data_IF_784933700281
#
_entry.id   IF_784933700281
#
_cell.length_a   1.000
_cell.length_b   1.000
_cell.length_c   1.000
_cell.angle_alpha   90.00
_cell.angle_beta   90.00
_cell.angle_gamma   90.00
#
_symmetry.space_group_name_H-M   'P 1'
#
loop_
_entity.id
_entity.type
_entity.pdbx_description
1 polymer ?
#
# COMPACT_ATOMS: atom_id res chain seq x y z
N UNK A 1 -21.68 -3.10 -24.46
CA UNK A 1 -20.37 -3.82 -24.68
C UNK A 1 -19.52 -3.57 -24.41
N UNK A 2 -18.38 -2.12 -23.96
CA UNK A 2 -16.89 -2.22 -23.44
C UNK A 2 -17.19 -2.69 -21.71
N UNK A 3 -17.89 -2.56 -20.90
CA UNK A 3 -17.60 -2.88 -19.65
C UNK A 3 -18.09 -4.23 -19.55
N UNK A 4 -18.89 -5.13 -20.19
CA UNK A 4 -18.72 -6.37 -19.98
C UNK A 4 -16.77 -7.09 -20.42
N UNK A 5 -16.59 -6.41 -21.55
CA UNK A 5 -15.42 -6.73 -22.30
C UNK A 5 -14.51 -6.49 -20.71
N UNK A 6 -14.19 -5.28 -20.38
CA UNK A 6 -13.55 -4.90 -19.14
C UNK A 6 -13.45 -5.63 -17.82
N UNK A 7 -15.11 -6.37 -17.43
CA UNK A 7 -15.16 -7.08 -16.16
C UNK A 7 -14.68 -8.42 -16.96
N UNK A 8 -15.04 -9.12 -17.96
CA UNK A 8 -14.21 -10.20 -18.16
C UNK A 8 -12.37 -10.16 -18.40
N UNK A 9 -12.18 -9.19 -18.61
CA UNK A 9 -10.37 -9.11 -18.91
C UNK A 9 -9.60 -8.98 -17.36
N UNK A 10 -11.32 -8.28 -16.48
CA UNK A 10 -10.43 -8.61 -15.10
C UNK A 10 -10.26 -9.40 -14.28
N UNK A 11 -11.67 -10.21 -14.81
CA UNK A 11 -11.82 -11.51 -14.29
C UNK A 11 -10.52 -12.73 -14.33
N UNK A 12 -10.19 -12.16 -15.71
CA UNK A 12 -9.45 -13.25 -16.36
C UNK A 12 -7.80 -12.81 -15.59
N UNK A 13 -7.50 -11.82 -15.38
CA UNK A 13 -6.25 -11.19 -15.05
C UNK A 13 -6.33 -11.92 -13.44
N UNK A 14 -7.29 -11.29 -12.75
CA UNK A 14 -7.44 -11.70 -11.28
C UNK A 14 -7.07 -13.34 -11.51
N UNK A 15 -7.62 -14.23 -12.43
CA UNK A 15 -7.34 -15.56 -12.29
C UNK A 15 -5.99 -16.13 -12.71
N UNK A 16 -5.46 -15.83 -13.52
CA UNK A 16 -3.86 -15.35 -13.73
C UNK A 16 -3.14 -14.66 -12.48
N UNK A 17 -3.30 -13.85 -12.32
CA UNK A 17 -2.49 -13.45 -11.11
C UNK A 17 -2.91 -14.35 -9.75
N UNK A 18 -4.07 -14.64 -9.22
CA UNK A 18 -4.03 -15.73 -8.21
C UNK A 18 -3.55 -17.01 -8.20
N UNK A 19 -2.45 -17.51 -9.97
CA UNK A 19 -2.16 -18.59 -9.96
C UNK A 19 -0.39 -18.55 -10.16
N UNK A 20 0.04 -17.42 -10.37
CA UNK A 20 1.37 -17.19 -10.00
C UNK A 20 2.41 -17.79 -9.06
N UNK A 21 3.37 -17.81 -8.88
CA UNK A 21 4.45 -18.34 -7.74
C UNK A 21 4.64 -17.47 -7.30
N UNK A 22 4.72 -15.97 -7.30
CA UNK A 22 4.60 -14.97 -6.67
C UNK A 22 3.96 -14.86 -5.86
N UNK A 23 2.41 -15.60 -5.88
CA UNK A 23 1.30 -15.49 -4.76
C UNK A 23 1.51 -16.09 -3.36
N UNK A 24 2.44 -17.90 -3.59
CA UNK A 24 2.69 -18.42 -2.94
C UNK A 24 4.06 -17.78 -2.09
N UNK A 25 4.72 -17.20 -2.95
CA UNK A 25 5.89 -16.38 -2.00
C UNK A 25 5.14 -15.33 -1.24
N UNK A 26 4.31 -14.65 -1.92
CA UNK A 26 3.30 -13.46 -0.83
C UNK A 26 2.36 -13.70 0.31
N UNK A 27 2.16 -15.51 0.18
CA UNK A 27 1.29 -16.15 0.95
C UNK A 27 2.15 -15.93 2.38
N UNK A 28 3.52 -17.09 2.01
CA UNK A 28 4.37 -17.75 3.02
C UNK A 28 5.02 -16.49 3.58
N UNK A 29 5.20 -15.01 3.25
CA UNK A 29 5.43 -14.06 3.78
C UNK A 29 4.49 -13.44 4.89
N UNK A 30 3.45 -13.25 4.18
CA UNK A 30 2.21 -13.12 5.39
C UNK A 30 2.04 -13.83 6.09
N UNK A 31 2.33 -15.51 6.17
CA UNK A 31 1.89 -16.45 7.27
C UNK A 31 3.42 -16.19 8.21
N UNK A 32 4.71 -15.59 7.75
CA UNK A 32 5.47 -15.35 8.56
C UNK A 32 5.51 -14.19 9.23
N UNK A 33 5.20 -13.51 8.61
CA UNK A 33 4.76 -12.20 9.49
C UNK A 33 3.48 -11.98 10.29
N UNK A 34 2.76 -13.02 10.26
CA UNK A 34 1.82 -13.07 10.93
C UNK A 34 1.76 -13.60 12.64
N UNK A 35 2.73 -14.87 12.22
CA UNK A 35 3.47 -15.79 13.23
C UNK A 35 4.32 -14.92 14.19
N UNK A 36 5.16 -14.10 13.39
CA UNK A 36 6.18 -13.60 14.14
C UNK A 36 5.14 -12.12 15.00
N UNK A 37 4.59 -11.52 14.24
CA UNK A 37 3.63 -10.51 14.75
C UNK A 37 3.26 -11.48 16.29
N UNK A 38 2.07 -12.37 16.15
CA UNK A 38 1.55 -13.45 16.83
C UNK A 38 2.68 -13.37 18.70
N UNK A 39 3.88 -14.00 18.08
CA UNK A 39 5.12 -13.99 18.86
C UNK A 39 5.29 -12.80 19.59
N UNK A 40 5.69 -11.42 19.10
CA UNK A 40 5.74 -10.72 19.38
C UNK A 40 4.78 -9.55 20.09
N UNK A 41 3.32 -10.13 20.18
CA UNK A 41 2.52 -9.56 20.56
C UNK A 41 2.22 -10.29 21.94
N UNK A 42 2.42 -11.65 22.01
CA UNK A 42 2.44 -12.46 23.17
C UNK A 42 3.16 -12.36 24.21
N UNK A 43 4.76 -11.96 23.80
CA UNK A 43 5.96 -11.86 24.91
C UNK A 43 5.43 -10.19 25.54
N UNK A 44 4.71 -9.31 24.84
CA UNK A 44 4.26 -7.85 25.24
C UNK A 44 3.07 -8.85 26.15
N UNK A 45 2.20 -9.00 26.00
CA UNK A 45 0.90 -9.54 27.26
C UNK A 45 1.98 -9.88 27.89
N UNK A 46 2.57 -11.04 28.09
CA UNK A 46 3.22 -11.60 29.49
C UNK A 46 4.42 -10.55 29.90
N UNK A 47 4.83 -9.86 28.96
CA UNK A 47 6.03 -8.77 29.99
C UNK A 47 4.83 -7.35 31.26
N UNK A 48 3.34 -7.60 30.67
CA UNK A 48 3.00 -6.70 31.12
C UNK A 48 1.97 -7.33 31.89
N UNK A 49 1.54 -8.63 31.97
CA UNK A 49 0.89 -9.43 33.24
C UNK A 49 1.87 -9.49 34.37
N UNK A 50 3.53 -9.39 33.71
CA UNK A 50 4.24 -9.69 35.10
C UNK A 50 4.62 -8.55 36.22
N UNK A 51 3.95 -7.51 35.47
CA UNK A 51 3.98 -5.63 35.95
C UNK A 51 5.39 -5.04 35.90
N UNK A 52 5.50 -5.71 34.55
CA UNK A 52 6.67 -4.70 34.05
C UNK A 52 6.39 -3.75 33.36
N UNK A 53 4.52 -3.54 33.30
CA UNK A 53 4.55 -2.44 31.97
C UNK A 53 3.44 -1.78 32.86
N UNK A 54 2.86 -0.61 32.86
CA UNK A 54 1.32 -0.04 32.79
C UNK A 54 0.64 0.15 31.81
N UNK A 55 -0.90 -0.37 31.93
CA UNK A 55 -1.77 -0.37 31.12
C UNK A 55 -1.20 0.49 30.11
N UNK A 56 -0.97 1.67 30.23
CA UNK A 56 -0.65 2.83 29.47
C UNK A 56 0.25 2.09 28.64
N UNK A 57 1.89 2.00 29.13
CA UNK A 57 2.78 1.56 28.20
C UNK A 57 2.44 0.30 27.32
N UNK A 58 1.50 -0.58 27.80
CA UNK A 58 1.09 -1.79 26.88
C UNK A 58 0.37 -1.59 25.62
N UNK A 59 -0.56 -0.37 25.74
CA UNK A 59 -1.35 0.22 24.82
C UNK A 59 -0.04 1.40 23.81
N UNK A 60 0.80 2.22 23.96
CA UNK A 60 1.63 2.80 23.11
C UNK A 60 2.42 1.64 22.70
N UNK A 61 2.98 0.18 23.11
CA UNK A 61 3.64 -0.52 22.90
C UNK A 61 3.01 -1.29 21.14
N UNK A 62 1.59 -1.85 21.32
CA UNK A 62 0.97 -2.54 21.08
C UNK A 62 0.81 -1.40 19.50
N UNK A 63 0.06 -0.17 19.56
CA UNK A 63 0.23 0.55 19.04
C UNK A 63 1.01 0.80 17.91
N UNK A 64 2.44 1.37 18.34
CA UNK A 64 3.70 1.24 17.51
C UNK A 64 3.78 -0.20 17.00
N UNK A 65 3.90 -1.10 17.64
CA UNK A 65 4.48 -2.23 16.85
C UNK A 65 3.10 -2.83 16.04
N UNK A 66 2.04 -2.37 16.25
CA UNK A 66 0.51 -2.50 15.16
C UNK A 66 1.11 -1.85 13.90
N UNK A 67 1.36 -0.35 13.93
CA UNK A 67 1.59 0.08 12.84
C UNK A 67 3.24 -0.36 12.23
N UNK A 68 4.22 -0.96 13.02
CA UNK A 68 5.37 -1.52 12.50
C UNK A 68 5.22 -2.95 11.35
N UNK A 69 4.57 -3.25 12.30
CA UNK A 69 3.73 -4.93 11.16
C UNK A 69 2.82 -4.93 10.13
N UNK A 70 2.19 -3.98 10.02
CA UNK A 70 1.10 -2.99 9.31
C UNK A 70 2.21 -2.63 8.40
N UNK A 71 3.16 -2.06 8.29
CA UNK A 71 3.99 -1.18 7.04
C UNK A 71 4.36 -2.24 6.54
N UNK A 72 5.05 -3.55 7.40
CA UNK A 72 5.38 -4.96 6.78
C UNK A 72 4.41 -5.24 5.87
N UNK A 73 3.04 -5.24 6.00
CA UNK A 73 2.21 -5.79 4.98
C UNK A 73 1.94 -5.14 3.93
N UNK A 74 2.07 -3.41 4.15
CA UNK A 74 2.14 -2.62 2.99
C UNK A 74 3.20 -2.94 2.17
N UNK A 75 4.68 -3.09 2.60
CA UNK A 75 5.90 -3.38 1.87
C UNK A 75 5.27 -5.01 0.80
N UNK A 76 4.80 -6.03 1.55
CA UNK A 76 4.44 -6.96 0.86
C UNK A 76 3.69 -6.97 0.02
N UNK A 77 2.43 -5.88 0.43
CA UNK A 77 1.64 -5.70 -0.79
C UNK A 77 2.01 -4.99 -1.84
N UNK A 78 3.05 -3.86 -1.42
CA UNK A 78 3.67 -3.13 -2.72
C UNK A 78 4.57 -3.89 -3.34
N UNK A 79 5.50 -4.94 -2.96
CA UNK A 79 5.91 -6.05 -3.70
C UNK A 79 5.45 -6.51 -5.15
N UNK A 80 4.13 -7.35 -4.27
CA UNK A 80 3.32 -8.26 -4.96
C UNK A 80 2.39 -7.19 -5.78
N UNK A 81 2.21 -6.04 -5.64
CA UNK A 81 1.76 -5.41 -7.05
C UNK A 81 2.34 -4.82 -7.75
N UNK A 82 3.60 -4.39 -7.67
CA UNK A 82 5.06 -4.35 -8.30
C UNK A 82 5.41 -5.16 -9.16
N UNK A 83 5.30 -6.22 -8.62
CA UNK A 83 5.48 -7.87 -9.76
C UNK A 83 4.75 -8.84 -10.20
N UNK A 84 3.40 -7.78 -9.92
CA UNK A 84 2.63 -8.80 -10.53
C UNK A 84 2.28 -7.70 -11.62
N UNK A 85 2.09 -6.32 -11.33
CA UNK A 85 1.93 -5.43 -13.46
C UNK A 85 3.07 -5.61 -14.19
N UNK A 86 4.33 -5.55 -13.84
CA UNK A 86 5.04 -5.56 -14.70
C UNK A 86 4.45 -7.03 -15.70
N UNK A 87 4.73 -8.13 -14.94
CA UNK A 87 4.50 -9.27 -16.26
C UNK A 87 3.03 -9.39 -16.79
N UNK A 88 2.01 -8.63 -16.04
CA UNK A 88 0.92 -8.85 -16.73
C UNK A 88 0.30 -7.87 -17.80
N UNK A 89 1.30 -6.75 -17.78
CA UNK A 89 1.65 -5.80 -18.92
C UNK A 89 2.65 -5.92 -19.95
N UNK A 90 3.63 -5.65 -19.87
CA UNK A 90 5.14 -5.25 -20.39
C UNK A 90 5.44 -6.98 -20.54
N UNK A 91 5.51 -7.70 -19.69
CA UNK A 91 5.20 -9.26 -19.80
C UNK A 91 4.96 -9.83 -21.50
N UNK A 92 3.44 -9.71 -21.43
CA UNK A 92 2.35 -10.10 -22.90
C UNK A 92 2.22 -9.11 -24.23
N UNK A 93 3.39 -7.94 -23.69
CA UNK A 93 3.20 -7.37 -24.76
C UNK A 93 4.61 -7.66 -25.55
N UNK A 94 5.55 -8.11 -24.71
CA UNK A 94 6.67 -8.61 -25.21
C UNK A 94 6.85 -10.07 -25.67
N UNK A 95 5.93 -10.87 -25.49
CA UNK A 95 5.46 -12.30 -25.65
C UNK A 95 4.47 -12.68 -26.75
N UNK A 96 3.64 -11.07 -27.28
CA UNK A 96 3.07 -10.83 -28.67
C UNK A 96 1.91 -11.22 -27.80
N UNK A 97 1.53 -11.82 -26.54
CA UNK A 97 0.30 -12.04 -26.30
C UNK A 97 -0.72 -11.59 -26.32
N UNK A 98 -0.35 -9.96 -25.85
CA UNK A 98 -1.15 -8.65 -25.95
C UNK A 98 -1.40 -8.34 -27.53
N UNK A 99 -0.79 -8.86 -28.51
CA UNK A 99 -1.54 -8.44 -29.51
C UNK A 99 -2.19 -9.82 -30.50
N UNK A 100 -2.03 -11.03 -30.32
CA UNK A 100 -3.26 -11.73 -30.11
C UNK A 100 -4.56 -11.54 -29.74
N UNK A 101 -4.52 -11.17 -28.37
CA UNK A 101 -5.83 -10.06 -27.95
C UNK A 101 -5.81 -9.09 -28.87
N UNK A 102 -5.75 -7.90 -28.73
CA UNK A 102 -6.13 -7.15 -29.80
C UNK A 102 -6.35 -6.95 -31.25
N UNK A 103 -5.78 -8.29 -31.66
CA UNK A 103 -6.60 -8.38 -33.24
C UNK A 103 -7.92 -8.75 -32.73
N UNK A 104 -8.52 -8.79 -31.82
CA UNK A 104 -10.45 -8.77 -31.77
C UNK A 104 -10.32 -6.98 -31.83
N UNK A 105 -11.95 -6.73 -32.17
CA UNK A 105 -12.31 -5.53 -31.98
C UNK A 105 -12.75 -4.88 -30.65
N UNK A 106 -11.74 -4.84 -29.53
CA UNK A 106 -11.21 -4.49 -28.20
C UNK A 106 -10.15 -2.86 -27.92
N UNK A 107 -11.08 -2.19 -27.76
CA UNK A 107 -10.27 -0.39 -27.09
C UNK A 107 -9.43 -1.14 -26.41
N UNK A 108 -7.84 -0.34 -26.90
CA UNK A 108 -6.61 -0.82 -26.29
C UNK A 108 -6.74 -0.38 -24.48
N UNK A 109 -8.06 1.12 -23.89
CA UNK A 109 -8.07 1.49 -23.20
C UNK A 109 -9.11 0.81 -22.21
N UNK A 110 -9.69 -0.57 -22.72
CA UNK A 110 -10.80 -1.07 -22.36
C UNK A 110 -9.83 -2.39 -21.82
N UNK A 111 -9.31 -3.09 -22.37
CA UNK A 111 -8.37 -3.87 -22.63
C UNK A 111 -7.27 -3.68 -21.05
N UNK A 112 -6.83 -2.11 -21.12
CA UNK A 112 -5.82 -1.54 -19.61
C UNK A 112 -6.47 -1.46 -18.55
N UNK A 113 -7.90 -1.14 -18.84
CA UNK A 113 -8.76 -0.93 -17.86
C UNK A 113 -9.28 -2.21 -17.06
N UNK A 114 -9.45 -3.27 -17.70
CA UNK A 114 -9.67 -4.36 -17.40
C UNK A 114 -8.34 -5.54 -16.59
N UNK A 115 -7.34 -5.14 -17.09
CA UNK A 115 -6.14 -5.29 -16.18
C UNK A 115 -5.82 -5.10 -14.94
N UNK A 116 -5.78 -3.32 -15.04
CA UNK A 116 -5.67 -2.75 -13.56
C UNK A 116 -7.01 -2.69 -12.62
N UNK A 117 -8.56 -2.75 -13.36
CA UNK A 117 -9.29 -3.69 -11.99
C UNK A 117 -9.10 -4.73 -11.78
N UNK A 118 -8.40 -5.52 -12.91
CA UNK A 118 -8.45 -7.27 -11.89
C UNK A 118 -7.02 -6.75 -10.63
N UNK A 119 -6.00 -6.58 -10.94
CA UNK A 119 -5.10 -6.11 -9.95
C UNK A 119 -5.32 -5.28 -9.22
N UNK A 120 -6.09 -4.43 -9.28
CA UNK A 120 -6.82 -3.62 -7.89
C UNK A 120 -7.71 -4.56 -7.06
N UNK A 121 -8.41 -5.00 -7.70
CA UNK A 121 -9.25 -6.22 -6.61
C UNK A 121 -8.82 -6.80 -6.12
N UNK A 122 -7.43 -7.83 -6.66
CA UNK A 122 -6.79 -8.47 -6.20
C UNK A 122 -5.69 -8.07 -5.57
N UNK A 123 -5.18 -6.75 -5.33
CA UNK A 123 -4.63 -5.90 -4.04
C UNK A 123 -5.09 -5.41 -2.69
N UNK A 124 -6.25 -5.11 -3.23
CA UNK A 124 -7.24 -4.72 -2.45
C UNK A 124 -7.76 -6.12 -1.06
N UNK A 125 -8.15 -7.00 -1.82
CA UNK A 125 -8.51 -8.03 -1.38
C UNK A 125 -7.48 -8.57 -0.32
N UNK A 126 -6.29 -8.88 -0.72
CA UNK A 126 -5.06 -8.90 -0.52
C UNK A 126 -4.84 -8.01 0.96
N UNK A 127 -4.47 -6.53 0.82
CA UNK A 127 -4.92 -6.23 1.95
C UNK A 127 -5.88 -6.18 3.33
N UNK A 128 -6.56 -5.87 2.77
CA UNK A 128 -8.46 -6.58 3.87
C UNK A 128 -7.96 -7.86 4.31
N UNK A 129 -7.18 -8.78 3.46
CA UNK A 129 -7.61 -10.44 4.74
C UNK A 129 -6.44 -9.78 5.33
N UNK A 130 -5.11 -9.52 4.58
CA UNK A 130 -4.15 -9.66 5.54
C UNK A 130 -3.85 -8.81 6.92
N UNK A 131 -4.56 -7.30 6.64
CA UNK A 131 -4.29 -6.46 7.74
C UNK A 131 -5.68 -6.94 8.84
N UNK A 132 -6.98 -7.83 7.95
CA UNK A 132 -7.87 -8.08 9.33
C UNK A 132 -7.53 -9.59 10.16
N UNK A 133 -6.40 -10.22 9.24
CA UNK A 133 -5.70 -11.29 9.81
C UNK A 133 -4.93 -10.55 11.22
N UNK A 134 -4.35 -9.84 10.63
CA UNK A 134 -3.35 -8.77 11.40
C UNK A 134 -4.17 -8.17 13.16
N UNK A 135 -5.01 -7.40 12.46
CA UNK A 135 -6.22 -7.15 13.77
C UNK A 135 -6.80 -8.24 14.80
N UNK A 136 -7.09 -9.47 14.15
CA UNK A 136 -7.55 -10.60 14.90
C UNK A 136 -6.38 -10.91 15.80
N UNK A 137 -5.09 -11.22 15.42
CA UNK A 137 -3.78 -11.45 15.71
C UNK A 137 -3.42 -10.88 17.05
N UNK A 138 -3.75 -9.74 17.08
CA UNK A 138 -3.47 -8.66 18.06
C UNK A 138 -4.76 -8.67 18.91
N UNK A 139 -5.78 -8.61 18.64
CA UNK A 139 -6.60 -9.14 19.48
C UNK A 139 -6.92 -10.30 20.93
N UNK A 140 -6.38 -11.47 20.00
CA UNK A 140 -6.14 -12.76 20.47
C UNK A 140 -4.84 -12.68 21.96
N UNK A 141 -3.76 -12.05 20.93
CA UNK A 141 -2.88 -12.19 21.84
C UNK A 141 -2.48 -10.82 23.17
N UNK A 142 -2.65 -9.73 22.45
CA UNK A 142 -3.20 -8.69 23.46
C UNK A 142 -4.11 -8.06 24.03
N UNK A 143 -5.10 -7.99 23.56
CA UNK A 143 -6.45 -7.69 23.62
C UNK A 143 -6.76 -6.42 23.49
N UNK A 144 -5.66 -6.06 21.96
CA UNK A 144 -5.91 -4.44 21.52
C UNK A 144 -6.71 -4.22 20.24
N UNK A 145 -7.97 -3.79 20.05
CA UNK A 145 -8.70 -3.83 18.53
C UNK A 145 -8.31 -2.15 18.61
N UNK A 146 -7.84 -2.03 17.05
CA UNK A 146 -7.89 -0.29 16.54
C UNK A 146 -8.91 0.18 16.57
N UNK A 147 -8.57 1.44 16.69
CA UNK A 147 -10.59 2.22 16.86
C UNK A 147 -11.26 2.45 15.30
N UNK A 148 -10.38 2.25 14.31
CA UNK A 148 -10.62 2.71 13.39
C UNK A 148 -10.25 1.66 12.21
N UNK A 149 -10.25 0.56 12.11
CA UNK A 149 -9.72 -0.34 11.30
C UNK A 149 -10.41 -0.22 9.80
N UNK A 150 -11.07 -0.26 9.77
CA UNK A 150 -12.06 0.05 8.44
C UNK A 150 -11.71 1.07 7.32
N UNK A 151 -11.43 2.02 8.07
CA UNK A 151 -10.60 3.79 7.59
C UNK A 151 -9.43 3.23 7.22
N UNK A 152 -8.56 2.62 8.33
CA UNK A 152 -7.29 2.17 8.60
C UNK A 152 -6.58 1.40 7.32
N UNK A 153 -7.57 0.45 6.60
CA UNK A 153 -7.56 -0.77 5.64
C UNK A 153 -7.77 -0.18 4.54
N UNK A 154 -8.47 1.18 4.45
CA UNK A 154 -9.41 1.25 3.22
C UNK A 154 -8.17 2.13 2.46
N UNK A 155 -7.81 3.10 3.86
CA UNK A 155 -6.53 4.24 3.36
C UNK A 155 -5.42 2.94 3.14
N UNK A 156 -4.99 1.77 3.30
CA UNK A 156 -4.06 1.17 2.67
C UNK A 156 -3.98 0.32 1.65
N UNK A 157 -5.57 0.37 0.91
CA UNK A 157 -5.67 -0.42 0.15
C UNK A 157 -5.65 0.73 -0.95
N UNK A 158 -5.54 2.08 -0.87
CA UNK A 158 -5.41 3.39 -1.93
C UNK A 158 -4.33 3.54 -2.06
N UNK A 159 -3.58 3.32 -0.67
CA UNK A 159 -1.82 3.28 -0.83
C UNK A 159 -1.77 2.16 -2.26
N UNK A 160 -2.18 1.04 -1.74
CA UNK A 160 -1.87 0.11 -2.93
C UNK A 160 -2.41 0.02 -4.41
N UNK A 161 -3.55 0.53 -4.55
CA UNK A 161 -4.28 0.93 -5.72
C UNK A 161 -2.86 2.51 -6.12
N UNK A 162 -3.00 3.22 -5.56
CA UNK A 162 -2.06 4.17 -6.46
C UNK A 162 -0.47 3.50 -6.99
N UNK A 163 0.17 2.84 -5.98
CA UNK A 163 0.94 2.37 -6.60
C UNK A 163 0.94 1.22 -7.51
N UNK A 164 -0.03 0.40 -7.62
CA UNK A 164 -0.35 -0.17 -8.92
C UNK A 164 -0.61 0.51 -10.22
N UNK A 165 -1.53 1.65 -10.09
CA UNK A 165 -1.62 2.68 -11.32
C UNK A 165 -0.07 2.95 -11.45
N UNK A 166 1.04 3.08 -10.44
CA UNK A 166 2.15 3.85 -11.16
C UNK A 166 3.00 2.81 -11.49
N UNK A 167 3.05 1.25 -10.70
CA UNK A 167 3.59 0.14 -11.52
C UNK A 167 3.00 0.27 -13.35
N UNK A 168 1.79 -0.22 -13.50
CA UNK A 168 1.23 -0.28 -14.81
C UNK A 168 1.56 0.89 -15.82
N UNK A 169 1.34 2.37 -15.12
CA UNK A 169 2.04 3.22 -16.12
C UNK A 169 3.74 2.87 -16.75
N UNK A 170 4.21 2.09 -15.33
CA UNK A 170 6.23 1.72 -15.68
C UNK A 170 6.04 0.53 -16.83
N UNK A 171 4.74 -0.02 -16.76
CA UNK A 171 5.06 -1.67 -17.48
C UNK A 171 5.02 -0.80 -18.54
N UNK A 172 4.09 0.18 -19.13
CA UNK A 172 3.72 0.30 -20.45
C UNK A 172 5.63 0.73 -21.50
N UNK A 173 6.26 1.79 -20.64
CA UNK A 173 7.38 2.42 -20.98
C UNK A 173 8.58 1.40 -20.86
N UNK A 174 8.68 0.30 -19.51
CA UNK A 174 9.78 -0.33 -19.76
C UNK A 174 9.51 -2.15 -19.64
N UNK A 175 10.59 -2.98 -19.48
CA UNK A 175 10.55 -3.95 -19.21
C UNK A 175 9.90 -4.68 -18.24
N UNK A 176 9.46 -5.67 -17.83
CA UNK A 176 8.69 -6.16 -16.82
C UNK A 176 9.44 -5.95 -15.45
N UNK A 177 10.44 -6.40 -15.49
CA UNK A 177 11.11 -6.60 -14.26
C UNK A 177 11.97 -4.94 -13.96
N UNK A 178 12.14 -4.61 -15.03
CA UNK A 178 12.67 -2.59 -14.58
C UNK A 178 11.52 -1.67 -14.02
N UNK A 179 10.14 -2.38 -14.69
CA UNK A 179 9.03 -1.54 -13.97
C UNK A 179 8.83 -1.85 -12.70
N UNK A 180 9.07 -3.37 -12.42
CA UNK A 180 8.91 -3.58 -10.31
C UNK A 180 9.81 -2.81 -9.84
N UNK A 181 10.77 -2.99 -10.15
CA UNK A 181 12.21 -2.49 -9.18
C UNK A 181 12.09 -1.13 -9.14
N UNK A 182 11.33 -0.32 -10.02
CA UNK A 182 11.15 1.20 -10.09
C UNK A 182 10.43 1.52 -9.43
N UNK A 183 8.97 0.47 -9.52
CA UNK A 183 7.87 1.13 -8.50
C UNK A 183 8.12 0.82 -6.82
N UNK A 184 9.04 -0.22 -6.96
CA UNK A 184 9.45 -0.28 -5.57
C UNK A 184 10.57 0.75 -5.09
N UNK A 185 10.63 0.93 -5.71
CA UNK A 185 12.51 2.11 -5.64
C UNK A 185 11.66 3.36 -5.34
N UNK A 186 10.56 4.00 -6.12
CA UNK A 186 9.68 5.13 -5.81
C UNK A 186 9.13 4.86 -4.71
N UNK A 187 8.71 3.87 -4.52
CA UNK A 187 7.64 3.64 -2.72
C UNK A 187 8.18 3.91 -1.79
N UNK A 188 9.28 3.17 -1.98
CA UNK A 188 10.69 3.86 -0.49
C UNK A 188 11.49 4.70 -0.57
N UNK A 189 11.62 5.45 -1.63
CA UNK A 189 11.90 6.71 -1.49
C UNK A 189 10.91 8.03 -1.10
N UNK A 190 9.68 7.49 -1.38
CA UNK A 190 8.28 8.38 -1.15
C UNK A 190 8.54 8.23 0.58
N UNK A 191 8.20 6.98 1.29
CA UNK A 191 8.47 6.85 2.91
C UNK A 191 9.88 7.39 3.28
N UNK A 192 10.79 7.24 2.68
CA UNK A 192 11.84 7.80 3.02
C UNK A 192 11.86 9.07 3.14
N UNK A 193 11.75 10.05 2.09
CA UNK A 193 11.29 11.43 2.24
C UNK A 193 10.23 11.58 2.97
N UNK A 194 9.23 11.15 3.49
CA UNK A 194 7.86 11.39 4.24
C UNK A 194 8.51 11.25 5.80
N UNK A 195 9.64 10.18 6.18
CA UNK A 195 10.53 10.04 7.29
C UNK A 195 11.10 11.67 7.58
N UNK A 196 11.98 12.17 6.08
CA UNK A 196 12.91 12.87 6.59
C UNK A 196 11.60 14.37 6.56
N UNK A 197 10.32 14.15 5.94
CA UNK A 197 9.91 15.50 6.43
C UNK A 197 9.36 15.49 8.06
N UNK A 198 8.80 14.35 8.67
CA UNK A 198 8.49 14.36 9.84
C UNK A 198 9.71 14.88 10.98
N UNK A 199 11.27 14.26 10.81
CA UNK A 199 12.23 14.61 11.40
C UNK A 199 12.47 16.32 10.95
N UNK A 200 12.27 16.86 9.95
CA UNK A 200 12.11 18.42 9.87
C UNK A 200 11.12 19.30 10.25
N UNK A 201 10.18 18.74 10.46
CA UNK A 201 8.62 19.00 11.27
C UNK A 201 9.43 19.09 13.20
N UNK A 202 9.73 18.13 13.76
CA UNK A 202 10.38 18.02 14.78
C UNK A 202 11.68 19.27 15.10
N UNK A 203 12.48 19.46 14.35
CA UNK A 203 13.40 20.33 14.77
C UNK A 203 13.05 21.55 14.09
N UNK A 204 11.77 21.76 13.76
CA UNK A 204 11.22 23.92 13.52
C UNK A 204 12.00 23.66 12.15
N UNK A 205 12.09 22.75 11.21
CA UNK A 205 12.97 23.31 9.87
C UNK A 205 12.04 23.18 8.50
N UNK A 206 11.86 23.93 8.27
CA UNK A 206 10.83 24.52 7.26
C UNK A 206 11.44 23.38 5.54
N UNK A 207 12.73 23.65 5.51
CA UNK A 207 13.33 23.46 4.48
C UNK A 207 13.48 21.78 3.96
N UNK A 208 13.36 21.17 5.30
CA UNK A 208 13.93 19.82 5.89
C UNK A 208 12.14 19.57 5.40
N UNK A 209 11.35 20.03 6.33
CA UNK A 209 10.13 19.27 6.16
C UNK A 209 9.45 19.65 5.24
N UNK A 210 9.41 20.09 4.13
CA UNK A 210 9.26 20.72 2.93
C UNK A 210 9.59 19.73 1.44
N UNK A 211 10.65 18.60 2.30
CA UNK A 211 10.94 17.02 1.00
C UNK A 211 9.40 16.19 1.64
N UNK A 212 9.32 16.38 2.67
CA UNK A 212 8.18 15.15 3.24
C UNK A 212 6.65 15.69 2.26
N UNK A 213 6.21 17.18 2.38
CA UNK A 213 5.40 18.00 1.75
C UNK A 213 5.07 17.71 0.08
N UNK A 214 6.45 17.63 -0.72
CA UNK A 214 6.57 17.42 -2.17
C UNK A 214 6.66 15.94 -2.20
N UNK A 215 6.87 15.19 -1.18
CA UNK A 215 7.00 13.80 -1.86
C UNK A 215 5.46 13.36 -2.43
N UNK A 216 4.95 13.86 -0.84
CA UNK A 216 3.27 13.38 -0.71
C UNK A 216 2.36 14.00 -2.06
N UNK A 217 2.57 15.09 -2.40
CA UNK A 217 2.33 15.31 -3.48
C UNK A 217 2.14 14.68 -4.96
N UNK A 218 3.71 14.44 -5.02
CA UNK A 218 4.01 13.50 -5.90
C UNK A 218 4.00 12.62 -6.23
N UNK A 219 4.10 11.59 -4.99
CA UNK A 219 3.63 10.14 -4.86
C UNK A 219 2.50 10.02 -3.63
N UNK A 220 1.34 9.96 -3.79
CA UNK A 220 0.43 9.76 -2.22
C UNK A 220 0.68 8.74 -1.33
N UNK A 221 1.67 7.88 -1.84
CA UNK A 221 1.59 6.23 -1.15
C UNK A 221 2.14 6.75 0.94
N UNK A 222 2.77 7.57 0.85
CA UNK A 222 3.52 8.06 2.13
C UNK A 222 2.09 8.49 3.03
N UNK A 223 1.66 9.78 2.48
CA UNK A 223 0.32 10.21 3.09
C UNK A 223 -0.50 9.18 3.36
N UNK A 224 -1.47 8.62 2.54
CA UNK A 224 -1.79 7.21 2.52
C UNK A 224 -1.73 6.77 3.61
N UNK A 225 -0.40 5.94 4.28
CA UNK A 225 0.39 5.54 4.93
C UNK A 225 0.35 6.27 5.99
N UNK A 226 0.47 7.37 6.20
CA UNK A 226 0.58 8.07 7.92
C UNK A 226 -1.10 8.02 7.95
N UNK A 227 -1.89 8.10 7.40
CA UNK A 227 -3.34 8.58 7.37
C UNK A 227 -4.13 7.12 7.85
N UNK A 228 -3.38 5.68 7.52
CA UNK A 228 -3.96 4.92 7.97
C UNK A 228 -3.15 4.17 9.20
N UNK A 229 -1.84 5.20 9.51
CA UNK A 229 -1.31 4.44 11.01
C UNK A 229 -2.41 5.07 12.48
N UNK A 230 -2.62 6.72 11.78
CA UNK A 230 -3.79 7.21 12.52
C UNK A 230 -5.02 6.23 12.91
N UNK A 231 -5.83 5.66 11.91
CA UNK A 231 -6.94 5.10 12.06
C UNK A 231 -6.69 3.43 13.01
N UNK A 232 -5.33 3.39 13.30
CA UNK A 232 -4.84 2.26 14.16
C UNK A 232 -4.36 2.53 15.30
N UNK A 233 -3.90 3.32 15.38
CA UNK A 233 -3.69 4.24 16.67
C UNK A 233 -4.87 4.66 18.02
N UNK A 234 -4.72 4.02 18.92
CA UNK A 234 -5.34 5.05 20.19
C UNK A 234 -4.97 6.28 20.50
N UNK A 235 -6.29 7.06 20.63
CA UNK A 235 -6.08 8.22 20.59
C UNK A 235 -5.80 8.92 22.17
N UNK A 236 -5.61 7.86 22.80
CA UNK A 236 -5.19 8.16 24.23
C UNK A 236 -3.20 8.12 23.99
N UNK A 237 -3.03 7.74 22.74
CA UNK A 237 -1.35 7.62 22.61
C UNK A 237 -0.66 9.00 22.09
N UNK A 238 -1.75 9.31 21.08
CA UNK A 238 -1.32 11.00 20.75
C UNK A 238 -1.23 12.03 22.29
N UNK A 239 -1.90 11.62 23.29
CA UNK A 239 -1.55 12.77 24.67
C UNK A 239 -0.40 12.98 24.96
N UNK A 240 0.15 11.46 25.08
CA UNK A 240 1.81 11.05 25.94
C UNK A 240 3.21 11.61 25.39
N UNK A 241 2.80 12.18 24.20
CA UNK A 241 4.24 12.77 23.68
C UNK A 241 4.29 14.58 23.57
N UNK A 242 5.04 15.14 24.12
CA UNK A 242 5.28 16.64 23.58
C UNK A 242 4.81 17.03 22.01
N UNK A 243 4.31 17.92 21.90
CA UNK A 243 4.05 18.49 20.59
C UNK A 243 5.31 18.25 19.29
N UNK A 244 5.63 17.96 18.41
CA UNK A 244 6.88 17.92 17.71
C UNK A 244 7.60 16.40 18.09
N UNK A 245 7.69 16.02 18.97
CA UNK A 245 8.50 14.34 19.03
C UNK A 245 7.95 13.59 18.61
N UNK A 246 6.49 13.37 18.46
CA UNK A 246 5.72 12.21 17.37
C UNK A 246 5.45 12.33 16.60
N UNK A 247 6.18 14.13 15.27
CA UNK A 247 6.40 13.73 14.10
C UNK A 247 7.38 13.17 13.52
N UNK A 248 8.48 13.40 14.54
CA UNK A 248 9.80 12.54 13.88
C UNK A 248 9.51 10.74 13.68
N UNK A 249 8.75 10.37 14.76
CA UNK A 249 8.49 8.60 14.76
C UNK A 249 8.00 8.06 13.55
N UNK A 250 8.92 7.52 12.86
CA UNK A 250 7.99 6.70 11.25
C UNK A 250 6.90 5.66 11.51
N UNK A 251 6.62 5.62 12.87
CA UNK A 251 5.47 4.19 12.91
C UNK A 251 4.16 4.94 13.56
N UNK A 252 4.50 6.28 13.69
CA UNK A 252 3.39 7.46 14.57
C UNK A 252 2.55 8.33 13.74
N UNK A 253 1.77 8.85 13.79
CA UNK A 253 1.28 9.73 13.11
C UNK A 253 -0.27 10.50 13.67
N UNK A 254 0.10 11.81 13.97
CA UNK A 254 -1.08 12.82 14.87
C UNK A 254 -2.39 12.96 13.78
N UNK A 255 -1.77 13.19 12.61
CA UNK A 255 -2.99 13.93 11.66
C UNK A 255 -3.75 13.00 10.87
N UNK A 256 -5.57 12.77 10.70
CA UNK A 256 -5.82 12.86 10.19
C UNK A 256 -6.17 12.98 8.34
N UNK A 257 -5.66 12.50 7.54
CA UNK A 257 -6.14 12.80 6.06
C UNK A 257 -7.25 13.78 6.05
N UNK A 258 -7.00 14.90 5.25
CA UNK A 258 -7.82 15.87 4.89
C UNK A 258 -8.81 15.18 3.45
N UNK A 259 -10.17 15.45 3.47
CA UNK A 259 -10.90 15.48 2.58
C UNK A 259 -10.53 15.96 0.90
N UNK A 260 -9.27 17.08 1.09
CA UNK A 260 -8.78 17.55 -0.23
C UNK A 260 -7.39 16.44 -0.30
N UNK A 261 -6.80 16.07 0.55
CA UNK A 261 -5.83 15.26 0.55
C UNK A 261 -6.47 13.88 -0.23
N UNK A 262 -7.65 13.17 0.14
CA UNK A 262 -8.00 12.05 -0.27
C UNK A 262 -8.59 12.65 -2.06
N UNK A 263 -9.63 13.78 -2.09
CA UNK A 263 -9.50 14.06 -3.29
C UNK A 263 -8.34 14.24 -4.42
N UNK A 264 -6.82 14.77 -3.76
CA UNK A 264 -6.09 14.84 -4.53
C UNK A 264 -5.50 13.65 -4.79
N UNK A 265 -5.66 12.68 -4.04
CA UNK A 265 -5.15 11.05 -4.70
C UNK A 265 -6.25 10.60 -5.60
N UNK A 266 -7.00 10.36 -5.14
CA UNK A 266 -8.12 9.83 -6.76
C UNK A 266 -7.54 10.94 -8.29
N UNK A 267 -7.59 11.79 -7.93
CA UNK A 267 -6.86 12.96 -8.91
C UNK A 267 -6.00 12.51 -9.40
N UNK A 268 -4.79 12.07 -8.56
CA UNK A 268 -3.92 11.35 -9.23
C UNK A 268 -3.60 10.18 -9.68
N UNK A 269 -4.58 9.23 -9.17
CA UNK A 269 -4.92 8.10 -9.51
C UNK A 269 -5.66 8.35 -11.17
N UNK A 270 -6.55 9.02 -11.15
CA UNK A 270 -6.74 9.17 -12.72
C UNK A 270 -5.70 9.83 -13.51
N UNK A 271 -4.81 10.88 -13.27
CA UNK A 271 -4.12 11.66 -13.66
C UNK A 271 -3.18 10.49 -14.34
N UNK A 272 -2.38 9.86 -13.77
CA UNK A 272 -1.41 8.94 -13.76
C UNK A 272 -1.83 7.64 -14.83
N UNK A 273 -3.12 7.02 -14.28
CA UNK A 273 -3.80 6.18 -15.25
C UNK A 273 -4.01 6.69 -16.79
N UNK A 274 -4.35 7.77 -17.22
CA UNK A 274 -4.78 8.32 -18.38
C UNK A 274 -3.55 8.59 -19.11
N UNK A 275 -2.73 8.50 -18.16
CA UNK A 275 -0.84 8.99 -19.14
C UNK A 275 -1.08 7.32 -19.40
N UNK A 276 -0.94 6.33 -18.67
CA UNK A 276 -0.35 4.91 -19.13
C UNK A 276 -1.36 4.77 -20.18
N UNK A 277 -2.99 4.99 -19.90
CA UNK A 277 -3.69 4.74 -21.31
C UNK A 277 -2.93 5.08 -22.84
N UNK A 278 -2.61 6.86 -22.60
CA UNK A 278 -2.14 7.55 -23.84
C UNK A 278 -1.11 6.84 -24.44
N UNK A 279 -0.04 6.69 -22.92
CA UNK A 279 1.21 5.93 -23.30
C UNK A 279 0.76 4.30 -24.38
N UNK A 280 0.16 3.63 -23.65
CA UNK A 280 -0.40 2.22 -24.21
C UNK A 280 -0.91 2.33 -25.73
N UNK A 281 -1.43 3.34 -25.78
CA UNK A 281 -2.39 3.79 -26.92
C UNK A 281 -1.25 3.91 -28.33
N UNK A 282 -0.10 4.89 -27.64
CA UNK A 282 0.77 5.28 -28.87
C UNK A 282 2.67 4.25 -29.10
N UNK A 283 2.22 3.27 -28.05
CA UNK A 283 2.88 2.31 -28.67
C UNK A 283 2.17 1.00 -30.08
N UNK A 284 3.99 1.06 -30.78
CA UNK A 284 3.39 0.17 -31.85
C UNK A 284 3.86 -1.37 -31.79
N UNK A 285 2.03 -1.89 -31.12
CA UNK A 285 1.74 -3.15 -30.87
C UNK A 285 1.04 -3.84 -32.50
#
# INVERSE_FOLDING_TARGET
MPVRTVLTIAGLTLREASRRKVMRALGVLTVLLLALSAWGFSQLGAAADDGGLTSGEKLMACSQILNLVMFGFSLIAALGTAFLAGPTLAGETESGIALAMLARPIRRSAFLLGKWLGLVVFGTVYVVLAGVAQCLVVLATSGYWPPEPATALALLAAQAIVLLTLAVLLSTAVSPMASGVVSIGLFGSAWVAGVIGGVGAALDNEAVERVGTVSRILLPTDGLWRGAMHGFQDPSVLHRFAAGEFEAFPFLSVHSLTAAYLAWAVVWVVLVWSVAAASFRRRNL
#
